data_IF_995979794349
#
_entry.id   IF_995979794349
#
_cell.length_a   1.000
_cell.length_b   1.000
_cell.length_c   1.000
_cell.angle_alpha   90.00
_cell.angle_beta   90.00
_cell.angle_gamma   90.00
#
_symmetry.space_group_name_H-M   'P 1'
#
loop_
_entity.id
_entity.type
_entity.pdbx_description
1 polymer ?
#
# COMPACT_ATOMS: atom_id res chain seq x y z
N UNK A 1 -2.68 -19.19 7.71
CA UNK A 1 -3.49 -18.99 6.53
C UNK A 1 -3.09 -17.61 5.45
N UNK A 2 -1.78 -17.47 4.81
CA UNK A 2 -1.77 -16.89 4.15
C UNK A 2 -2.80 -16.47 2.56
N UNK A 3 -3.86 -16.09 2.91
CA UNK A 3 -4.85 -15.44 1.94
C UNK A 3 -4.11 -14.56 0.88
N UNK A 4 -3.40 -15.13 -0.35
CA UNK A 4 -3.26 -14.75 -1.80
C UNK A 4 -3.99 -12.81 -1.67
N UNK A 5 -3.39 -11.86 -2.11
CA UNK A 5 -3.98 -10.44 -2.36
C UNK A 5 -4.34 -10.89 -3.70
N UNK A 6 -5.55 -10.65 -4.69
CA UNK A 6 -5.53 -10.49 -5.64
C UNK A 6 -5.31 -9.67 -6.24
N UNK A 7 -4.81 -9.52 -7.90
CA UNK A 7 -4.81 -8.33 -8.66
C UNK A 7 -5.93 -6.93 -7.91
N UNK A 8 -7.01 -7.07 -8.26
CA UNK A 8 -7.99 -5.85 -7.90
C UNK A 8 -7.46 -5.47 -6.79
N UNK A 9 -7.42 -6.52 -5.44
CA UNK A 9 -7.24 -6.13 -4.06
C UNK A 9 -5.79 -4.96 -4.04
N UNK A 10 -4.60 -5.31 -4.28
CA UNK A 10 -3.83 -4.90 -4.49
C UNK A 10 -3.69 -3.34 -5.57
N UNK A 11 -4.40 -3.17 -6.61
CA UNK A 11 -4.52 -1.70 -6.91
C UNK A 11 -5.37 -0.95 -6.43
N UNK A 12 -6.39 -1.57 -5.43
CA UNK A 12 -7.69 -1.09 -4.80
C UNK A 12 -6.33 -0.37 -3.49
N UNK A 13 -5.69 -0.95 -2.69
CA UNK A 13 -4.98 -0.59 -1.95
C UNK A 13 -3.84 0.09 -2.01
N UNK A 14 -3.23 0.23 -2.95
CA UNK A 14 -2.25 1.24 -3.63
C UNK A 14 -2.64 2.67 -3.65
N UNK A 15 -4.16 2.63 -4.54
CA UNK A 15 -4.89 3.73 -4.74
C UNK A 15 -5.24 4.46 -3.51
N UNK A 16 -5.42 3.79 -2.25
CA UNK A 16 -6.49 3.95 -1.17
C UNK A 16 -5.29 4.58 -0.08
N UNK A 17 -4.34 4.27 -0.38
CA UNK A 17 -2.47 4.48 0.48
C UNK A 17 -2.18 5.34 -0.13
N UNK A 18 -1.98 5.94 -1.25
CA UNK A 18 -1.89 7.26 -1.97
C UNK A 18 -2.83 8.02 -1.36
N UNK A 19 -4.07 8.02 -1.23
CA UNK A 19 -5.12 9.04 -1.26
C UNK A 19 -5.02 9.21 0.31
N UNK A 20 -5.28 8.15 1.10
CA UNK A 20 -4.77 8.61 2.88
C UNK A 20 -3.74 8.95 3.22
N UNK A 21 -2.18 8.70 2.58
CA UNK A 21 -1.23 8.78 2.39
C UNK A 21 -0.55 10.33 3.14
N UNK A 22 -1.94 11.11 2.16
CA UNK A 22 -1.78 12.88 2.33
C UNK A 22 -2.06 13.17 3.56
N UNK A 23 -3.10 12.52 4.53
CA UNK A 23 -3.93 12.45 5.38
C UNK A 23 -3.23 12.20 6.99
N UNK A 24 -2.30 11.22 6.71
CA UNK A 24 -1.52 10.21 8.06
C UNK A 24 -0.30 11.05 7.71
N UNK A 25 0.40 10.97 9.34
CA UNK A 25 1.92 11.52 9.38
C UNK A 25 2.40 10.68 8.95
N UNK A 26 2.49 9.34 8.64
CA UNK A 26 3.30 7.58 7.98
C UNK A 26 2.54 7.09 7.65
N UNK A 27 3.23 6.87 6.05
CA UNK A 27 2.45 5.96 5.18
C UNK A 27 2.15 4.42 5.50
N UNK A 28 2.76 4.33 6.85
CA UNK A 28 2.31 2.81 8.03
C UNK A 28 1.02 2.83 8.23
N UNK A 29 0.70 4.16 8.88
CA UNK A 29 -0.59 4.21 9.60
C UNK A 29 -1.97 4.37 8.99
N UNK A 30 -1.36 5.22 7.07
CA UNK A 30 -2.50 4.80 6.24
C UNK A 30 -2.53 3.28 5.80
N UNK A 31 -1.22 2.48 5.42
CA UNK A 31 -1.39 1.04 5.27
C UNK A 31 -2.58 0.56 6.38
N UNK A 32 -2.25 0.55 7.68
CA UNK A 32 -2.83 -0.52 9.14
C UNK A 32 -4.02 0.32 8.66
N UNK A 33 -4.94 1.21 7.94
CA UNK A 33 -6.27 1.44 8.15
C UNK A 33 -6.53 0.95 7.07
N UNK A 34 -5.81 0.68 6.19
CA UNK A 34 -6.83 0.19 4.93
C UNK A 34 -6.25 -1.53 4.41
N UNK A 35 -5.61 -1.69 5.50
CA UNK A 35 -5.71 -3.43 5.60
C UNK A 35 -7.01 -3.82 6.10
N UNK A 36 -7.22 -3.82 7.14
CA UNK A 36 -8.89 -4.21 7.28
C UNK A 36 -9.96 -4.35 6.70
N UNK A 37 -10.15 -2.88 6.14
CA UNK A 37 -11.15 -2.48 4.99
C UNK A 37 -10.81 -3.08 3.71
N UNK A 38 -10.07 -3.52 3.06
CA UNK A 38 -9.85 -4.81 2.08
C UNK A 38 -10.01 -6.52 2.43
N UNK A 39 -9.24 -6.24 3.69
CA UNK A 39 -9.03 -7.96 4.04
C UNK A 39 -7.60 -8.62 4.10
N UNK A 40 -6.59 -7.54 3.77
CA UNK A 40 -5.49 -8.04 3.53
C UNK A 40 -4.52 -7.50 4.65
N UNK A 41 -3.34 -8.37 4.98
CA UNK A 41 -2.21 -8.21 6.38
C UNK A 41 -1.71 -6.67 5.53
N UNK A 42 -0.99 -5.68 6.37
CA UNK A 42 -0.90 -4.67 6.19
C UNK A 42 0.36 -4.87 5.50
N UNK A 43 1.65 -5.80 5.95
CA UNK A 43 2.42 -6.18 5.28
C UNK A 43 2.44 -6.16 3.77
N UNK A 44 1.34 -6.42 3.13
CA UNK A 44 1.22 -6.64 1.28
C UNK A 44 1.32 -5.15 0.99
N UNK A 45 0.27 -4.40 0.98
CA UNK A 45 0.64 -2.71 0.60
C UNK A 45 1.24 -2.47 1.00
N UNK A 46 2.10 -2.45 1.92
CA UNK A 46 3.55 -1.77 2.42
C UNK A 46 4.43 -2.16 1.50
N UNK A 47 4.59 -3.51 1.52
CA UNK A 47 5.82 -3.41 0.37
C UNK A 47 5.55 -2.87 -1.12
N UNK A 48 4.62 -2.92 -1.67
CA UNK A 48 3.72 -2.03 -2.63
C UNK A 48 4.33 -1.10 -2.53
N UNK A 49 3.82 -0.05 -1.62
CA UNK A 49 3.82 1.40 -1.53
C UNK A 49 5.41 1.77 -1.60
N UNK A 50 6.83 0.53 -1.20
CA UNK A 50 7.65 0.50 -0.36
C UNK A 50 8.26 0.18 -2.61
N UNK A 51 7.46 -0.57 -2.86
CA UNK A 51 7.95 -0.71 -4.52
C UNK A 51 7.90 0.54 -5.66
N UNK A 52 6.77 1.15 -5.05
CA UNK A 52 6.30 2.32 -6.15
C UNK A 52 7.09 3.36 -5.47
N UNK A 53 7.17 4.10 -4.56
CA UNK A 53 8.72 4.85 -4.24
C UNK A 53 9.74 4.59 -4.54
N UNK A 54 10.12 3.72 -4.54
CA UNK A 54 11.14 2.82 -5.40
C UNK A 54 11.33 3.13 -6.74
N UNK A 55 10.39 2.82 -7.03
CA UNK A 55 9.97 2.86 -8.61
C UNK A 55 9.68 4.03 -9.42
N UNK A 56 9.22 4.84 -8.65
CA UNK A 56 9.66 6.28 -8.53
C UNK A 56 10.42 7.08 -8.31
N UNK A 57 11.53 6.61 -6.99
CA UNK A 57 12.59 7.50 -7.47
C UNK A 57 13.78 7.11 -8.60
N UNK A 58 13.68 5.78 -8.83
CA UNK A 58 14.57 5.28 -10.37
C UNK A 58 14.57 5.79 -11.50
N UNK A 59 13.85 6.72 -11.83
CA UNK A 59 14.17 7.49 -13.34
C UNK A 59 14.96 9.01 -13.27
N UNK A 60 16.51 8.68 -12.12
CA UNK A 60 17.45 9.72 -12.06
C UNK A 60 18.61 8.68 -12.24
N UNK A 61 18.64 8.20 -13.27
CA UNK A 61 19.57 7.81 -14.06
C UNK A 61 19.66 8.02 -15.56
#
# INVERSE_FOLDING_TARGET
MRRKATATICLRSVRLVSEQGNEHPSMWAAVESIAPMIGCTPQTPHEWVKRDQIGHGERMA
#
